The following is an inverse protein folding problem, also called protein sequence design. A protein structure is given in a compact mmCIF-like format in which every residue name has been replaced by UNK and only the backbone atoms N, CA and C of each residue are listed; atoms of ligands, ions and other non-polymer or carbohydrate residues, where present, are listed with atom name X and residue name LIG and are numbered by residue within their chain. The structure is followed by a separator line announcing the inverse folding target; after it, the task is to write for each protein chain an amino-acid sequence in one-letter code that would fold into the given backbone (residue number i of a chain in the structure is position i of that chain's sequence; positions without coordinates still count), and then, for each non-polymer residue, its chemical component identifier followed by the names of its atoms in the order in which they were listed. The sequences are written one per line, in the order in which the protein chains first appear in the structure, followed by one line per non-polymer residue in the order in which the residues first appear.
data_IF_967177557474
#
_entry.id   IF_967177557474
#
_cell.length_a   1.000
_cell.length_b   1.000
_cell.length_c   1.000
_cell.angle_alpha   90.00
_cell.angle_beta   90.00
_cell.angle_gamma   90.00
#
_symmetry.space_group_name_H-M   'P 1'
#
loop_
_entity.id
_entity.type
_entity.pdbx_description
1 polymer ?
#
# COMPACT_ATOMS: atom_id res chain seq x y z
N UNK A 1 -6.06 10.43 6.78
CA UNK A 1 -5.19 9.07 6.94
C UNK A 1 -5.45 8.35 6.87
N UNK A 2 -5.23 7.01 6.43
CA UNK A 2 -5.63 5.63 6.16
C UNK A 2 -5.37 4.74 7.03
N UNK A 3 -5.90 4.21 7.94
CA UNK A 3 -5.35 2.95 9.12
C UNK A 3 -4.31 2.08 8.37
N UNK A 4 -3.38 1.60 8.40
CA UNK A 4 -2.34 0.42 7.76
C UNK A 4 -1.84 -0.60 8.66
N UNK A 5 -1.89 -1.59 8.34
CA UNK A 5 -1.42 -2.49 8.96
C UNK A 5 0.10 -2.98 7.92
N UNK A 6 0.95 -2.94 8.72
CA UNK A 6 2.71 -3.49 8.00
C UNK A 6 2.67 -5.19 8.41
N UNK A 7 2.58 -5.73 7.04
CA UNK A 7 2.70 -7.43 7.32
C UNK A 7 3.73 -7.47 7.12
N UNK A 8 4.21 -8.18 8.02
CA UNK A 8 5.12 -9.18 7.96
C UNK A 8 5.34 -10.34 7.57
N UNK A 9 4.82 -11.28 7.19
CA UNK A 9 4.21 -12.29 6.59
C UNK A 9 5.27 -13.67 6.42
N UNK A 10 5.80 -14.14 5.67
CA UNK A 10 6.87 -15.33 6.26
C UNK A 10 8.36 -14.81 6.91
N UNK A 11 9.17 -15.74 7.43
CA UNK A 11 9.93 -15.58 7.66
C UNK A 11 11.16 -16.44 6.48
N UNK A 12 12.43 -16.66 6.72
CA UNK A 12 13.53 -17.55 5.71
C UNK A 12 12.76 -18.98 5.81
N UNK A 13 12.55 -19.49 6.87
CA UNK A 13 11.84 -20.96 7.55
C UNK A 13 10.90 -20.95 7.27
N UNK A 14 10.04 -20.23 6.49
CA UNK A 14 8.40 -20.11 5.97
C UNK A 14 7.24 -19.79 7.14
N UNK A 15 7.91 -19.69 8.17
CA UNK A 15 7.11 -19.35 9.06
C UNK A 15 6.05 -17.92 9.41
N UNK A 16 5.05 -17.97 9.92
CA UNK A 16 4.24 -16.77 10.09
C UNK A 16 4.20 -16.43 11.74
N UNK A 17 3.71 -14.80 11.79
CA UNK A 17 3.40 -14.31 13.29
C UNK A 17 2.23 -15.30 13.71
N UNK A 18 1.96 -15.23 14.90
CA UNK A 18 0.66 -15.82 15.58
C UNK A 18 -0.42 -15.21 15.08
N UNK A 19 -0.13 -13.83 14.96
CA UNK A 19 -1.05 -12.87 14.61
C UNK A 19 -1.63 -13.17 12.77
N UNK A 20 -0.57 -13.01 12.23
CA UNK A 20 -0.67 -13.61 10.42
C UNK A 20 -0.93 -14.63 10.17
N UNK A 21 -0.97 -15.88 10.57
CA UNK A 21 -1.42 -17.20 10.82
C UNK A 21 -2.37 -17.23 10.14
N UNK A 22 -3.07 -17.52 9.48
CA UNK A 22 -3.88 -17.60 8.28
C UNK A 22 -4.86 -16.25 7.97
N UNK A 23 -4.86 -16.06 6.49
CA UNK A 23 -4.96 -14.88 5.86
C UNK A 23 -6.46 -14.67 6.05
N UNK A 24 -7.59 -15.68 6.40
CA UNK A 24 -9.18 -14.84 6.51
C UNK A 24 -8.74 -14.91 7.95
N UNK A 25 -8.34 -15.02 8.95
CA UNK A 25 -7.84 -14.82 10.27
C UNK A 25 -7.95 -13.49 10.22
N UNK A 26 -6.35 -13.16 9.77
CA UNK A 26 -5.74 -12.08 9.49
C UNK A 26 -6.98 -11.05 9.55
N UNK A 27 -7.80 -10.93 7.94
CA UNK A 27 -8.78 -10.34 7.23
C UNK A 27 -9.57 -9.86 8.07
N UNK A 28 -10.20 -10.71 8.73
CA UNK A 28 -11.24 -10.76 9.96
C UNK A 28 -10.97 -9.93 11.18
N UNK A 29 -9.56 -10.03 11.63
CA UNK A 29 -8.91 -9.25 12.71
C UNK A 29 -8.95 -8.07 12.15
N UNK A 30 -7.78 -7.83 11.19
CA UNK A 30 -7.97 -6.24 10.45
C UNK A 30 -9.17 -5.48 10.33
N UNK A 31 -10.47 -6.27 9.99
CA UNK A 31 -11.18 -5.40 9.59
C UNK A 31 -12.42 -5.00 10.68
N UNK A 32 -12.26 -5.67 11.79
CA UNK A 32 -12.82 -5.68 13.00
C UNK A 32 -12.01 -4.28 13.81
N UNK A 33 -10.93 -4.02 13.34
CA UNK A 33 -10.30 -3.12 13.60
C UNK A 33 -10.59 -1.58 13.02
N UNK A 34 -11.43 -1.67 11.69
CA UNK A 34 -11.62 -0.75 10.68
C UNK A 34 -10.29 -0.36 9.94
N UNK A 35 -9.02 -1.67 10.11
CA UNK A 35 -8.06 -1.52 9.12
C UNK A 35 -8.54 -1.69 7.37
N UNK A 36 -8.38 -1.01 6.72
CA UNK A 36 -8.57 -1.72 4.98
C UNK A 36 -7.06 -1.24 4.09
N UNK A 37 -5.70 -1.05 5.15
CA UNK A 37 -4.75 -1.10 3.99
C UNK A 37 -3.90 -2.00 4.71
N UNK A 38 -2.85 -2.76 4.01
CA UNK A 38 -2.08 -3.34 4.43
C UNK A 38 -0.71 -2.99 3.51
N UNK A 39 0.75 -3.08 4.35
CA UNK A 39 1.85 -2.52 3.47
C UNK A 39 2.81 -3.99 4.09
N UNK A 40 3.00 -4.76 2.72
CA UNK A 40 4.05 -5.62 2.95
C UNK A 40 5.34 -5.15 2.84
N UNK A 41 6.30 -6.25 2.96
CA UNK A 41 7.98 -5.64 3.21
C UNK A 41 8.50 -6.62 1.68
N UNK A 42 7.87 -6.95 0.35
CA UNK A 42 9.05 -7.90 -0.47
C UNK A 42 9.78 -8.50 -0.41
N UNK A 43 10.78 -7.66 0.50
CA UNK A 43 12.50 -8.52 0.13
C UNK A 43 12.62 -9.15 1.31
N UNK A 44 11.33 -9.22 2.13
CA UNK A 44 11.78 -10.23 2.97
C UNK A 44 10.77 -11.46 2.88
N UNK A 45 9.98 -11.55 1.99
CA UNK A 45 9.01 -12.56 1.38
C UNK A 45 9.44 -13.79 0.70
N UNK A 46 9.01 -14.67 0.62
CA UNK A 46 9.09 -15.43 -0.68
C UNK A 46 7.79 -15.36 -1.74
N UNK A 47 8.28 -14.94 -2.87
CA UNK A 47 7.38 -15.17 -3.76
C UNK A 47 6.04 -15.55 -3.66
N UNK A 48 6.35 -16.42 -3.88
CA UNK A 48 4.67 -17.09 -3.40
C UNK A 48 3.27 -17.00 -2.52
N UNK A 49 4.28 -16.79 -1.54
CA UNK A 49 3.68 -16.48 -0.29
C UNK A 49 3.19 -14.88 -0.16
N UNK A 50 4.20 -14.02 -0.64
CA UNK A 50 3.53 -12.70 -1.47
C UNK A 50 2.77 -12.64 -2.04
N UNK A 51 2.88 -12.88 -3.16
CA UNK A 51 1.38 -12.93 -4.42
C UNK A 51 0.50 -13.65 -3.72
N UNK A 52 0.09 -15.16 -2.72
CA UNK A 52 -0.69 -15.35 -2.58
C UNK A 52 -1.32 -13.74 -1.70
N UNK A 53 -0.91 -13.74 -0.59
CA UNK A 53 -1.33 -12.49 0.56
C UNK A 53 -1.61 -11.70 -0.37
N UNK A 54 -0.95 -11.23 -1.60
CA UNK A 54 -1.15 -9.63 -1.78
C UNK A 54 -2.54 -10.09 -2.48
N UNK A 55 -2.95 -10.97 -3.22
CA UNK A 55 -4.18 -11.24 -4.30
C UNK A 55 -4.81 -11.48 -3.35
N UNK A 56 -4.93 -12.36 -2.12
CA UNK A 56 -6.19 -12.29 -1.07
C UNK A 56 -6.86 -10.77 -0.30
N UNK A 57 -5.56 -10.27 -0.20
CA UNK A 57 -6.37 -8.96 0.46
C UNK A 57 -6.77 -7.59 -0.28
N UNK A 58 -6.21 -8.14 -1.74
CA UNK A 58 -6.87 -6.96 -2.69
C UNK A 58 -8.03 -7.39 -3.62
N UNK A 59 -8.23 -9.44 -3.07
CA UNK A 59 -9.60 -9.33 -3.31
C UNK A 59 -10.70 -9.28 -2.12
N UNK A 60 -10.34 -8.88 -1.52
CA UNK A 60 -11.41 -9.03 -0.39
C UNK A 60 -11.51 -7.09 -0.16
N UNK A 61 -10.80 -6.02 -0.92
CA UNK A 61 -10.91 -4.66 -1.26
C UNK A 61 -10.11 -4.25 -0.41
N UNK A 62 -9.28 -4.55 0.25
CA UNK A 62 -7.77 -3.86 1.00
C UNK A 62 -6.84 -3.11 -0.16
N UNK A 63 -6.92 -2.06 0.44
CA UNK A 63 -5.54 -0.80 -0.66
C UNK A 63 -4.09 -1.97 -0.04
N UNK A 64 -3.70 -2.59 -1.07
CA UNK A 64 -2.37 -3.40 -1.07
C UNK A 64 -0.81 -2.30 -1.37
N UNK A 65 -0.03 -2.48 -0.71
CA UNK A 65 1.51 -1.04 -0.46
C UNK A 65 2.29 -2.26 -0.77
N UNK A 66 3.40 -1.93 -1.23
CA UNK A 66 4.81 -2.39 -0.96
C UNK A 66 5.87 -1.28 -0.34
N UNK A 67 6.46 -1.67 0.89
CA UNK A 67 8.03 -1.04 1.45
C UNK A 67 8.75 -1.70 1.26
N UNK A 68 10.12 -1.11 1.52
CA UNK A 68 11.24 -1.73 0.68
C UNK A 68 11.98 -2.31 2.55
N UNK A 69 11.67 -1.17 3.66
CA UNK A 69 11.91 -1.44 4.63
C UNK A 69 13.87 -0.78 4.78
N UNK A 70 13.88 0.42 4.16
CA UNK A 70 15.31 1.12 4.37
C UNK A 70 15.49 1.50 5.84
N UNK A 71 15.84 0.69 6.77
CA UNK A 71 16.22 1.20 8.40
C UNK A 71 17.50 1.47 8.40
N UNK A 72 18.93 0.34 7.62
CA UNK A 72 20.49 0.77 7.75
C UNK A 72 20.92 1.85 6.57
N UNK A 73 22.15 2.36 7.16
CA UNK A 73 22.54 2.89 6.12
C UNK A 73 23.60 2.33 4.72
N UNK A 74 22.74 0.90 4.66
CA UNK A 74 23.72 0.41 2.94
C UNK A 74 22.85 1.17 2.08
N UNK A 75 23.27 0.77 1.34
CA UNK A 75 22.91 1.36 -0.45
C UNK A 75 22.59 0.25 -0.84
N UNK A 76 20.47 -0.14 -0.74
CA UNK A 76 20.28 -1.09 -1.33
C UNK A 76 19.21 -0.21 -2.47
N UNK A 77 19.47 -1.26 -3.12
CA UNK A 77 18.40 -0.66 -4.44
C UNK A 77 16.91 -0.40 -4.09
N UNK A 78 16.49 1.06 -5.01
CA UNK A 78 14.81 1.16 -4.84
C UNK A 78 13.95 0.58 -5.35
N UNK A 79 14.41 -0.43 -5.81
CA UNK A 79 13.62 -1.09 -6.89
C UNK A 79 13.07 -2.43 -5.76
N UNK A 80 12.04 -2.85 -5.91
CA UNK A 80 11.14 -3.59 -4.81
C UNK A 80 11.12 -4.91 -5.83
N UNK A 81 12.08 -5.45 -4.85
CA UNK A 81 11.87 -6.92 -5.19
C UNK A 81 11.45 -7.82 -4.05
N UNK A 82 11.12 -9.12 -4.43
CA UNK A 82 11.09 -10.69 -3.30
C UNK A 82 12.36 -10.83 -2.76
N UNK A 83 12.31 -11.83 -2.05
CA UNK A 83 13.15 -12.92 -1.13
C UNK A 83 14.17 -13.27 -2.53
N UNK A 84 15.43 -12.80 -1.86
CA UNK A 84 16.88 -13.23 -3.13
C UNK A 84 16.59 -12.24 -4.06
N UNK A 85 15.97 -11.02 -4.28
CA UNK A 85 16.04 -10.03 -5.26
C UNK A 85 15.44 -10.36 -6.53
N UNK A 86 14.17 -11.76 -6.39
CA UNK A 86 13.51 -11.68 -7.47
C UNK A 86 12.69 -10.78 -8.07
N UNK A 87 12.26 -9.97 -9.11
CA UNK A 87 11.75 -9.15 -9.67
C UNK A 87 10.17 -9.81 -9.23
N UNK A 88 9.57 -8.79 -9.21
CA UNK A 88 7.96 -8.96 -8.94
C UNK A 88 7.25 -9.04 -10.30
N UNK A 89 6.06 -9.55 -10.35
CA UNK A 89 5.50 -9.87 -11.52
C UNK A 89 4.32 -8.60 -11.79
N UNK A 90 3.68 -8.67 -12.94
CA UNK A 90 2.96 -7.62 -13.28
C UNK A 90 1.77 -7.30 -12.62
N UNK A 91 1.34 -8.55 -12.19
CA UNK A 91 0.16 -8.16 -11.14
C UNK A 91 0.12 -7.53 -9.78
N UNK A 92 1.64 -7.98 -9.13
CA UNK A 92 2.02 -7.20 -7.74
C UNK A 92 2.01 -5.79 -8.07
N UNK A 93 2.73 -5.47 -9.69
CA UNK A 93 3.36 -4.14 -9.72
C UNK A 93 2.09 -3.36 -9.27
N UNK A 94 0.64 -3.72 -10.59
CA UNK A 94 -0.30 -3.27 -10.50
C UNK A 94 -0.87 -2.61 -9.43
N UNK A 95 -1.42 -3.77 -8.48
CA UNK A 95 -2.12 -3.76 -7.14
C UNK A 95 -0.96 -2.88 -6.19
N UNK A 96 -0.20 -2.91 -6.41
CA UNK A 96 0.64 -2.22 -5.36
C UNK A 96 0.54 -0.44 -6.10
N UNK A 97 0.63 -0.66 -7.69
CA UNK A 97 0.16 0.83 -7.91
C UNK A 97 -0.97 1.48 -7.42
N UNK A 98 -1.92 0.50 -8.08
CA UNK A 98 -3.47 0.90 -7.12
C UNK A 98 -3.58 1.23 -6.17
N UNK A 99 -2.93 1.09 -4.91
CA UNK A 99 -2.81 1.09 -3.94
C UNK A 99 -2.36 2.45 -3.65
N UNK A 100 -1.40 2.35 -4.29
CA UNK A 100 -0.69 3.88 -3.99
C UNK A 100 -1.48 5.22 -4.49
N UNK A 101 -2.24 5.12 -5.91
CA UNK A 101 -3.13 5.95 -6.34
C UNK A 101 -4.59 5.92 -5.53
N UNK A 102 -5.17 5.06 -4.82
CA UNK A 102 -5.99 5.10 -3.71
C UNK A 102 -5.32 6.11 -2.61
N UNK A 103 -4.36 6.23 -2.47
CA UNK A 103 -4.11 7.16 -1.17
C UNK A 103 -3.42 8.19 -1.85
N UNK A 104 -3.20 8.70 -2.58
CA UNK A 104 -3.07 10.20 -3.32
C UNK A 104 -3.86 10.59 -3.87
N UNK A 105 -5.22 9.71 -3.95
CA UNK A 105 -6.58 10.15 -4.23
C UNK A 105 -7.05 10.71 -2.92
N UNK A 106 -7.30 9.62 -1.90
CA UNK A 106 -7.84 10.32 -0.15
C UNK A 106 -6.90 11.49 -0.07
N UNK A 107 -5.77 11.86 0.28
CA UNK A 107 -4.70 12.51 0.32
C UNK A 107 -5.37 13.88 -0.70
N UNK A 108 -5.26 13.79 -1.84
CA UNK A 108 -5.74 15.01 -2.55
C UNK A 108 -7.22 15.43 -2.47
N UNK A 109 -8.36 14.61 -1.75
CA UNK A 109 -9.83 15.07 -1.96
C UNK A 109 -9.82 15.28 -0.16
N UNK A 110 -8.94 15.12 0.44
CA UNK A 110 -9.53 15.75 2.27
C UNK A 110 -8.47 16.86 2.24
N UNK A 111 -7.05 16.98 1.52
CA UNK A 111 -6.93 18.56 1.19
C UNK A 111 -7.71 19.77 0.62
N UNK A 112 -8.64 19.17 0.02
CA UNK A 112 -9.63 20.30 -0.87
C UNK A 112 -11.01 20.04 0.19
N UNK A 113 -10.69 19.49 1.11
CA UNK A 113 -11.99 19.11 2.15
C UNK A 113 -13.27 18.20 2.02
N UNK A 114 -13.15 17.42 1.11
CA UNK A 114 -13.85 16.29 0.36
C UNK A 114 -13.33 15.06 0.78
N UNK A 115 -14.84 14.18 1.10
CA UNK A 115 -14.35 12.56 1.35
C UNK A 115 -13.63 12.01 0.53
N UNK A 116 -12.43 11.11 0.93
CA UNK A 116 -12.09 10.41 0.49
C UNK A 116 -12.11 9.18 0.80
N UNK A 117 -10.95 7.79 0.94
CA UNK A 117 -11.12 6.27 1.25
C UNK A 117 -11.99 6.48 2.41
N UNK A 118 -11.42 7.04 3.79
CA UNK A 118 -11.92 7.12 4.86
C UNK A 118 -12.90 7.95 5.59
N UNK A 119 -14.00 7.53 5.61
CA UNK A 119 -15.12 8.76 6.28
C UNK A 119 -14.81 9.27 7.85
N UNK A 120 -15.50 10.60 7.91
CA UNK A 120 -15.43 11.16 9.16
C UNK A 120 -15.52 10.47 10.07
N UNK A 121 -16.33 9.46 10.09
CA UNK A 121 -16.44 8.56 11.35
C UNK A 121 -15.81 7.32 11.48
N UNK A 122 -14.66 7.41 10.39
CA UNK A 122 -13.72 5.88 10.45
C UNK A 122 -13.82 5.25 9.36
N UNK A 123 -15.40 4.72 9.21
CA UNK A 123 -15.75 3.90 8.01
C UNK A 123 -14.95 3.77 6.81
N UNK A 124 -14.80 3.31 6.05
CA UNK A 124 -13.99 2.57 5.16
C UNK A 124 -14.42 2.23 3.77
N UNK A 125 -14.82 3.33 2.62
CA UNK A 125 -15.50 3.16 1.80
C UNK A 125 -14.89 2.25 0.53
N UNK A 126 -14.70 0.74 0.73
CA UNK A 126 -14.05 0.02 0.06
C UNK A 126 -14.68 -0.26 -1.38
N UNK A 127 -15.98 -0.02 -1.67
CA UNK A 127 -16.38 0.62 -3.00
C UNK A 127 -15.91 1.14 -4.02
N UNK A 128 -15.74 2.13 -3.37
CA UNK A 128 -14.99 3.56 -4.18
C UNK A 128 -13.60 3.23 -4.38
N UNK A 129 -12.69 2.05 -4.22
CA UNK A 129 -11.64 1.80 -4.51
C UNK A 129 -11.13 2.21 -5.80
N UNK A 130 -11.49 1.25 -6.98
CA UNK A 130 -11.53 1.78 -8.28
C UNK A 130 -11.73 2.95 -8.79
N UNK A 131 -12.72 3.40 -8.28
CA UNK A 131 -13.00 5.29 -9.10
C UNK A 131 -11.73 6.07 -7.90
N UNK A 132 -11.57 5.90 -6.82
CA UNK A 132 -10.43 6.79 -5.73
C UNK A 132 -9.25 6.01 -6.72
N UNK A 133 -8.86 5.27 -6.93
CA UNK A 133 -7.54 4.65 -7.82
C UNK A 133 -7.31 5.46 -9.26
N UNK A 134 -8.45 5.68 -9.78
CA UNK A 134 -8.61 5.89 -11.18
C UNK A 134 -8.20 8.17 -10.78
N UNK A 135 -9.00 8.12 -9.90
CA UNK A 135 -8.41 9.53 -9.46
C UNK A 135 -7.46 10.12 -9.35
N UNK A 136 -6.67 8.87 -8.45
CA UNK A 136 -5.07 9.05 -7.98
C UNK A 136 -4.35 8.95 -9.17
N UNK A 137 -4.38 8.10 -9.88
CA UNK A 137 -3.56 8.28 -10.98
C UNK A 137 -3.59 9.18 -11.90
N UNK A 138 -4.72 9.88 -12.12
CA UNK A 138 -4.63 11.60 -12.48
C UNK A 138 -3.62 12.50 -11.57
N UNK A 139 -3.82 12.45 -10.30
CA UNK A 139 -3.36 13.00 -9.30
C UNK A 139 -1.86 13.01 -9.71
N UNK A 140 -1.48 12.03 -9.43
CA UNK A 140 -0.09 11.42 -9.45
C UNK A 140 0.46 12.01 -11.06
N UNK A 141 -0.12 11.50 -12.26
CA UNK A 141 0.25 12.28 -13.64
C UNK A 141 0.30 13.32 -13.54
N UNK A 142 -0.49 14.22 -12.93
CA UNK A 142 -0.40 15.88 -12.71
C UNK A 142 1.09 16.20 -12.36
N UNK A 143 1.21 15.56 -11.24
CA UNK A 143 2.71 15.99 -10.45
C UNK A 143 4.06 15.53 -11.15
N UNK A 144 3.56 14.49 -11.85
CA UNK A 144 4.64 14.25 -12.85
C UNK A 144 5.04 15.10 -13.60
N UNK A 145 3.70 15.16 -14.70
CA UNK A 145 3.99 15.78 -15.82
C UNK A 145 4.36 17.58 -15.60
N UNK A 146 3.62 18.00 -14.72
CA UNK A 146 3.63 19.86 -14.25
C UNK A 146 4.71 19.96 -13.04
N UNK A 147 5.66 19.40 -12.96
CA UNK A 147 6.42 19.29 -11.77
C UNK A 147 7.54 20.58 -12.22
N UNK A 148 7.21 21.22 -13.30
CA UNK A 148 7.58 22.76 -13.62
C UNK A 148 7.14 23.83 -12.64
N UNK A 149 6.07 24.08 -12.21
CA UNK A 149 5.43 24.96 -11.60
C UNK A 149 5.26 24.98 -9.95
N UNK A 150 6.10 24.16 -9.76
CA UNK A 150 5.95 23.97 -7.86
C UNK A 150 6.81 24.66 -7.59
N UNK A 151 7.07 25.94 -7.46
CA UNK A 151 8.15 26.72 -6.84
C UNK A 151 7.80 26.15 -5.69
N UNK A 152 9.32 25.03 -5.19
CA UNK A 152 9.42 24.42 -4.05
C UNK A 152 9.14 25.34 -2.84
N UNK A 153 8.26 25.10 -1.77
CA UNK A 153 7.98 25.59 -0.75
C UNK A 153 9.80 25.97 0.14
N UNK A 154 10.52 26.74 -0.47
CA UNK A 154 11.34 27.89 0.60
C UNK A 154 10.97 28.09 1.70
N UNK A 155 11.03 27.21 2.88
CA UNK A 155 10.87 26.76 3.88
C UNK A 155 11.90 27.67 4.55
N UNK A 156 11.44 28.73 5.00
CA UNK A 156 12.08 29.44 5.76
C UNK A 156 12.86 28.91 7.24
N UNK A 157 13.68 28.26 7.03
CA UNK A 157 14.90 28.03 7.96
C UNK A 157 16.16 29.02 8.23
#
# INVERSE_FOLDING_TARGET
GIPCYPVLLDDESGNLTEFETGMEKLHKSLSSMGIGCIELIPSRNDPSMLESCTKYFNEKGFIVTFGTEHNTPDLAPLAVTSRGGRPLNEDLKKIAWEGACVIAAHQYLRAHGRQGYVLDDGTLCADQKNDLAGLGRNVIEYFLNNSQHESGNKGAY
#
